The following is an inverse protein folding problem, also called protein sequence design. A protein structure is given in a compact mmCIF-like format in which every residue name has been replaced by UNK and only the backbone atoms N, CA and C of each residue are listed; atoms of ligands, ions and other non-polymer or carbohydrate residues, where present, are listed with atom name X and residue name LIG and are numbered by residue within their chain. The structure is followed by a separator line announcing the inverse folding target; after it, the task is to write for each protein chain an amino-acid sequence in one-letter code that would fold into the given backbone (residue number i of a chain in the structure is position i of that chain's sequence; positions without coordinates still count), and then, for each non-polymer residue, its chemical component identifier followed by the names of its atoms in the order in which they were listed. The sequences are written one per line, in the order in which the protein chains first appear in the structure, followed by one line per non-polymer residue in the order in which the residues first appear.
data_IF_196361214629
#
_entry.id   IF_196361214629
#
_cell.length_a   1.000
_cell.length_b   1.000
_cell.length_c   1.000
_cell.angle_alpha   90.00
_cell.angle_beta   90.00
_cell.angle_gamma   90.00
#
_symmetry.space_group_name_H-M   'P 1'
#
loop_
_entity.id
_entity.type
_entity.pdbx_description
1 polymer ?
#
# COMPACT_ATOMS: atom_id res chain seq x y z
N UNK A 1 -1.85 31.73 -10.38
CA UNK A 1 -2.48 30.62 -10.33
C UNK A 1 -1.92 29.26 -9.15
N UNK A 2 -1.62 29.50 -7.77
CA UNK A 2 -1.28 28.65 -7.04
C UNK A 2 -2.20 27.16 -6.91
N UNK A 3 -1.04 26.95 -7.13
CA UNK A 3 -1.85 24.71 -7.38
C UNK A 3 -1.82 24.70 -5.88
N UNK A 4 -3.58 24.50 -5.82
CA UNK A 4 -3.72 24.24 -3.90
C UNK A 4 -2.38 23.06 -3.96
N UNK A 5 -2.24 22.74 -2.07
CA UNK A 5 -0.88 21.80 -2.20
C UNK A 5 -1.85 20.28 -1.89
N UNK A 6 -1.80 19.52 -3.21
CA UNK A 6 -2.49 18.67 -3.83
C UNK A 6 -1.42 17.27 -2.59
N UNK A 7 -1.91 17.00 -1.36
CA UNK A 7 -1.47 16.16 -0.82
C UNK A 7 -0.55 15.22 -1.62
N UNK A 8 0.93 14.77 -1.59
CA UNK A 8 1.66 14.12 -2.22
C UNK A 8 1.46 12.34 -1.97
N UNK A 9 -0.08 12.13 -1.49
CA UNK A 9 -0.01 10.90 -1.00
C UNK A 9 0.10 9.79 -2.18
N UNK A 10 0.00 10.31 -3.70
CA UNK A 10 0.63 9.16 -4.34
C UNK A 10 1.72 9.10 -4.55
N UNK A 11 2.57 10.05 -4.77
CA UNK A 11 4.34 9.85 -4.35
C UNK A 11 4.26 9.27 -3.78
N UNK A 12 3.70 9.59 -2.76
CA UNK A 12 4.45 8.61 -0.87
C UNK A 12 4.56 7.69 -1.24
N UNK A 13 3.19 7.16 -1.74
CA UNK A 13 2.63 5.64 -1.88
C UNK A 13 3.84 5.39 -2.75
N UNK A 14 3.64 5.55 -4.19
CA UNK A 14 4.70 5.10 -5.22
C UNK A 14 6.32 4.80 -4.50
N UNK A 15 6.59 5.72 -4.08
CA UNK A 15 7.82 5.89 -2.98
C UNK A 15 8.44 4.77 -1.82
N UNK A 16 7.36 4.56 -1.36
CA UNK A 16 7.22 3.34 -0.15
C UNK A 16 7.24 2.18 -1.21
N UNK A 17 6.32 2.07 -1.80
CA UNK A 17 6.28 0.58 -2.33
C UNK A 17 7.44 0.74 -3.11
N UNK A 18 8.22 1.37 -3.94
CA UNK A 18 9.66 1.26 -4.65
C UNK A 18 10.68 1.02 -2.99
N UNK A 19 10.63 1.02 -1.88
CA UNK A 19 11.32 0.87 -0.88
C UNK A 19 11.51 -0.57 -0.65
N UNK A 20 9.76 -1.09 -0.67
CA UNK A 20 9.89 -2.50 -0.72
C UNK A 20 10.34 -3.00 -1.72
N UNK A 21 10.52 -2.55 -3.03
CA UNK A 21 10.85 -3.76 -4.16
C UNK A 21 12.34 -3.29 -3.90
N UNK A 22 12.84 -2.44 -3.69
CA UNK A 22 14.71 -3.06 -3.64
C UNK A 22 15.13 -3.48 -2.13
N UNK A 23 14.19 -3.58 -0.62
CA UNK A 23 14.05 -4.55 -0.14
C UNK A 23 13.65 -5.65 -0.19
N UNK A 24 13.20 -6.10 -1.05
CA UNK A 24 12.71 -7.58 -1.44
C UNK A 24 13.75 -8.05 -2.27
N UNK A 25 14.17 -6.74 -2.95
CA UNK A 25 15.47 -7.49 -3.87
C UNK A 25 16.65 -7.75 -2.73
N UNK A 26 17.07 -6.83 -2.16
CA UNK A 26 18.27 -6.99 -1.24
C UNK A 26 18.35 -8.36 -0.61
N UNK A 27 17.00 -8.52 0.23
CA UNK A 27 16.88 -10.03 1.13
C UNK A 27 17.20 -11.19 -0.53
N UNK A 28 16.44 -10.90 -1.54
CA UNK A 28 16.67 -12.18 -3.01
C UNK A 28 18.29 -11.96 -2.91
N UNK A 29 19.12 -10.84 -3.41
CA UNK A 29 20.16 -11.35 -3.25
C UNK A 29 21.06 -11.91 -2.29
N UNK A 30 20.85 -11.43 -1.03
CA UNK A 30 21.23 -11.91 0.56
C UNK A 30 21.45 -13.35 0.35
N UNK A 31 19.76 -13.95 0.02
CA UNK A 31 20.04 -15.02 0.24
C UNK A 31 20.36 -15.73 -0.49
N UNK A 32 20.85 -15.57 -2.58
CA UNK A 32 21.60 -16.39 -2.95
C UNK A 32 22.93 -16.17 -2.66
N UNK A 33 23.74 -15.36 -1.54
CA UNK A 33 24.84 -15.14 -2.05
C UNK A 33 25.20 -16.00 -0.61
N UNK A 34 24.80 -15.76 0.61
CA UNK A 34 24.99 -16.81 1.45
C UNK A 34 24.89 -18.07 1.83
N UNK A 35 24.09 -18.84 0.66
CA UNK A 35 23.08 -20.08 0.26
C UNK A 35 22.85 -20.33 1.50
N UNK A 36 22.55 -19.20 2.35
CA UNK A 36 21.29 -19.63 3.41
C UNK A 36 20.22 -20.34 2.66
N UNK A 37 19.18 -20.94 3.66
CA UNK A 37 18.02 -21.18 3.33
C UNK A 37 17.26 -20.43 4.15
N UNK A 38 17.10 -19.43 3.96
CA UNK A 38 16.18 -18.28 4.05
C UNK A 38 14.91 -19.01 3.30
N UNK A 39 13.84 -18.92 4.27
CA UNK A 39 12.52 -18.85 3.38
C UNK A 39 12.34 -17.90 2.30
N UNK A 40 11.72 -18.74 1.26
CA UNK A 40 11.25 -17.79 -0.06
C UNK A 40 9.92 -16.88 0.74
N UNK A 41 9.57 -16.68 1.88
CA UNK A 41 8.55 -15.72 2.47
C UNK A 41 9.02 -14.33 2.84
N UNK A 42 9.95 -14.16 3.10
CA UNK A 42 10.53 -12.40 3.51
C UNK A 42 10.55 -11.86 2.35
N UNK A 43 10.92 -12.06 1.49
CA UNK A 43 11.58 -11.42 -0.14
C UNK A 43 10.14 -11.37 -1.10
N UNK A 44 9.36 -12.26 -0.72
CA UNK A 44 7.93 -12.64 -1.42
C UNK A 44 6.47 -11.57 -0.78
N UNK A 45 6.93 -11.60 0.70
CA UNK A 45 5.86 -10.53 1.32
C UNK A 45 5.81 -9.15 1.43
N UNK A 46 7.91 -8.89 1.51
CA UNK A 46 8.12 -7.75 0.68
C UNK A 46 7.40 -6.86 -0.64
N UNK A 47 7.38 -8.05 -1.56
CA UNK A 47 6.83 -7.29 -3.06
C UNK A 47 5.49 -7.53 -2.85
N UNK A 48 4.63 -8.61 -2.31
CA UNK A 48 3.36 -8.86 -2.57
C UNK A 48 1.80 -8.05 -1.37
N UNK A 49 2.83 -7.64 -0.26
CA UNK A 49 2.34 -6.66 0.67
C UNK A 49 2.93 -5.60 0.76
N UNK A 50 3.79 -5.04 0.24
CA UNK A 50 4.80 -3.86 0.63
C UNK A 50 4.38 -3.45 -1.62
N UNK A 51 5.26 -3.79 -2.06
CA UNK A 51 5.36 -3.03 -3.60
C UNK A 51 4.31 -3.18 -4.13
N UNK A 52 3.51 -4.37 -4.13
CA UNK A 52 2.37 -4.02 -5.44
C UNK A 52 1.29 -3.23 -4.44
N UNK A 53 1.13 -3.51 -4.05
CA UNK A 53 -0.12 -2.88 -3.22
C UNK A 53 0.01 -1.26 -3.10
N UNK A 54 0.75 -0.45 -2.61
CA UNK A 54 1.36 0.61 -2.54
C UNK A 54 1.46 1.23 -3.52
N UNK A 55 1.76 0.68 -4.35
CA UNK A 55 2.28 1.02 -5.87
C UNK A 55 1.26 1.03 -6.78
N UNK A 56 0.37 0.15 -6.55
CA UNK A 56 -1.20 0.46 -6.94
C UNK A 56 -2.21 1.51 -6.39
N UNK A 57 -2.31 1.72 -5.22
CA UNK A 57 -2.61 2.61 -4.41
C UNK A 57 -2.06 4.02 -4.36
N UNK A 58 -1.14 4.33 -4.68
CA UNK A 58 -0.38 5.48 -5.26
C UNK A 58 -0.82 5.75 -6.35
N UNK A 59 -1.00 4.71 -7.61
CA UNK A 59 -0.91 4.93 -8.99
C UNK A 59 -3.19 5.22 -9.27
N UNK A 60 -3.28 4.44 -8.50
CA UNK A 60 -4.77 4.40 -8.62
C UNK A 60 -5.39 5.93 -7.92
N UNK A 61 -4.55 6.52 -6.92
CA UNK A 61 -4.83 7.84 -6.56
C UNK A 61 -4.41 8.62 -7.63
N UNK A 62 -3.47 8.67 -8.22
CA UNK A 62 -2.79 9.34 -9.00
C UNK A 62 -4.04 9.55 -10.72
N UNK A 63 -4.76 8.11 -10.84
CA UNK A 63 -5.61 7.85 -12.07
C UNK A 63 -7.16 8.86 -11.71
N UNK A 64 -7.29 8.82 -10.24
CA UNK A 64 -8.51 9.45 -9.87
C UNK A 64 -8.20 10.41 -8.71
N UNK A 65 -8.41 11.58 -8.89
CA UNK A 65 -7.90 12.92 -7.88
C UNK A 65 -9.34 12.87 -7.26
N UNK A 66 -10.70 12.36 -7.61
CA UNK A 66 -11.26 12.72 -6.52
C UNK A 66 -11.27 11.90 -5.48
N UNK A 67 -10.71 10.52 -5.36
CA UNK A 67 -10.14 10.16 -4.70
C UNK A 67 -8.97 10.24 -3.51
N UNK A 68 -8.15 11.25 -3.88
CA UNK A 68 -6.92 11.91 -3.27
C UNK A 68 -7.32 13.23 -2.54
N UNK A 69 -8.86 13.41 -2.79
CA UNK A 69 -9.17 14.97 -2.06
C UNK A 69 -10.10 14.15 -0.60
N UNK A 70 -10.09 12.74 -0.77
CA UNK A 70 -11.11 12.38 0.84
C UNK A 70 -10.34 12.37 2.36
N UNK A 71 -10.66 12.76 3.25
CA UNK A 71 -9.96 13.07 4.17
C UNK A 71 -9.86 11.31 4.98
N UNK A 72 -10.31 10.54 4.22
CA UNK A 72 -9.90 9.41 4.54
C UNK A 72 -8.92 8.33 4.10
N UNK A 73 -8.26 8.96 2.73
CA UNK A 73 -6.85 8.92 1.71
C UNK A 73 -5.57 8.53 2.59
N UNK A 74 -5.50 9.40 3.59
CA UNK A 74 -4.28 9.62 4.46
C UNK A 74 -4.26 8.64 5.60
N UNK A 75 -5.26 8.52 6.30
CA UNK A 75 -5.15 7.23 7.17
C UNK A 75 -5.26 5.88 7.01
N UNK A 76 -5.94 6.13 5.50
CA UNK A 76 -5.90 4.70 4.69
C UNK A 76 -4.45 4.15 4.49
N UNK A 77 -3.38 5.10 3.93
CA UNK A 77 -2.32 4.79 3.81
C UNK A 77 -1.26 4.57 4.81
N UNK A 78 -1.62 5.49 6.04
CA UNK A 78 -0.25 5.13 6.95
C UNK A 78 -0.68 3.86 7.63
N UNK A 79 -2.16 3.41 7.57
CA UNK A 79 -2.22 2.34 8.36
C UNK A 79 -1.85 1.03 8.04
N UNK A 80 -2.07 1.54 6.34
CA UNK A 80 -1.48 0.08 5.52
C UNK A 80 0.09 0.09 5.25
N UNK A 81 0.71 1.34 5.23
CA UNK A 81 1.80 1.56 5.33
C UNK A 81 3.01 1.15 6.38
N UNK A 82 1.98 0.64 7.70
CA UNK A 82 2.42 0.51 9.26
C UNK A 82 2.02 -1.12 9.16
N UNK A 83 0.72 -1.44 8.84
CA UNK A 83 0.93 -2.96 8.73
C UNK A 83 1.68 -3.98 8.00
N UNK A 84 1.94 -3.26 6.69
CA UNK A 84 3.22 -4.17 6.05
C UNK A 84 4.22 -4.04 6.10
N UNK A 85 4.82 -3.15 7.34
CA UNK A 85 5.81 -2.78 7.73
C UNK A 85 5.79 -3.72 8.46
N UNK A 86 5.02 -3.56 9.60
CA UNK A 86 5.00 -5.02 10.57
C UNK A 86 5.22 -6.51 10.18
N UNK A 87 4.53 -6.56 9.47
CA UNK A 87 4.54 -8.12 8.82
C UNK A 87 5.70 -8.20 7.94
N UNK A 88 6.21 -7.33 7.60
CA UNK A 88 7.81 -7.72 6.65
C UNK A 88 8.67 -7.79 7.98
N UNK A 89 8.62 -7.10 9.05
CA UNK A 89 9.25 -7.22 10.49
C UNK A 89 9.12 -8.94 11.10
N UNK A 90 8.02 -9.45 11.14
CA UNK A 90 7.32 -10.64 11.46
C UNK A 90 7.88 -11.67 10.20
N UNK A 91 7.68 -11.48 9.23
CA UNK A 91 8.26 -12.53 8.45
C UNK A 91 9.91 -12.66 8.33
N UNK A 92 10.38 -11.35 8.77
CA UNK A 92 11.96 -11.33 9.42
C UNK A 92 12.62 -12.18 10.28
N UNK A 93 11.67 -12.14 11.23
CA UNK A 93 12.04 -12.79 12.55
C UNK A 93 12.07 -14.18 12.37
N UNK A 94 11.49 -14.83 11.39
CA UNK A 94 11.39 -16.47 11.00
C UNK A 94 11.45 -17.32 11.79
N UNK A 95 10.38 -17.87 12.29
CA UNK A 95 9.60 -18.96 13.20
C UNK A 95 8.57 -19.37 12.97
N UNK A 96 8.59 -21.07 12.67
CA UNK A 96 7.52 -21.74 11.82
C UNK A 96 6.34 -21.44 13.03
N UNK A 97 6.08 -20.55 14.07
CA UNK A 97 5.01 -20.59 14.77
C UNK A 97 4.59 -19.42 14.00
N UNK A 98 3.00 -18.63 13.68
CA UNK A 98 2.44 -17.59 13.45
C UNK A 98 2.95 -16.27 14.17
N UNK A 99 3.88 -15.75 13.91
CA UNK A 99 4.21 -14.58 14.46
C UNK A 99 3.35 -13.49 15.03
N UNK A 100 3.31 -13.64 16.37
CA UNK A 100 2.03 -12.66 16.54
C UNK A 100 2.49 -11.25 15.87
N UNK A 101 3.30 -10.58 15.20
CA UNK A 101 3.47 -9.78 14.41
C UNK A 101 3.12 -9.69 13.27
N UNK A 102 3.05 -10.96 12.40
CA UNK A 102 2.61 -11.11 11.60
C UNK A 102 1.17 -10.89 11.16
N UNK A 103 0.73 -12.19 12.60
CA UNK A 103 -1.04 -12.02 12.79
C UNK A 103 -1.10 -10.36 12.76
N UNK A 104 -1.01 -9.57 14.01
CA UNK A 104 -1.22 -8.52 13.98
C UNK A 104 -1.16 -7.59 12.55
N UNK A 105 -0.05 -7.37 12.43
CA UNK A 105 0.23 -6.73 10.85
C UNK A 105 -0.54 -7.31 9.67
N UNK A 106 -0.88 -8.56 9.59
CA UNK A 106 -2.32 -8.94 8.57
C UNK A 106 -3.52 -8.52 9.12
N UNK A 107 -4.16 -8.07 10.45
CA UNK A 107 -5.10 -7.64 10.59
C UNK A 107 -5.11 -6.09 10.12
N UNK A 108 -3.89 -5.27 10.47
CA UNK A 108 -3.71 -4.08 10.43
C UNK A 108 -3.81 -3.79 8.52
N UNK A 109 -3.00 -4.16 8.05
CA UNK A 109 -3.11 -4.12 6.43
C UNK A 109 -4.35 -4.52 5.43
N UNK A 110 -4.95 -5.17 6.38
CA UNK A 110 -6.52 -5.37 5.96
C UNK A 110 -7.64 -4.49 6.58
N UNK A 111 -7.06 -3.70 7.44
CA UNK A 111 -8.16 -2.45 8.01
C UNK A 111 -7.46 -1.05 7.01
N UNK A 112 -6.23 -1.10 6.53
CA UNK A 112 -5.52 -0.72 5.31
C UNK A 112 -6.51 -0.35 4.10
N UNK A 113 -6.72 -1.89 3.70
CA UNK A 113 -7.13 -2.62 2.56
C UNK A 113 -8.32 -1.67 2.50
N UNK A 114 -9.34 -2.60 3.36
CA UNK A 114 -10.62 -2.11 3.67
C UNK A 114 -11.21 -0.65 3.36
N UNK A 115 -10.44 0.33 3.96
CA UNK A 115 -10.33 1.83 4.21
C UNK A 115 -10.43 2.52 2.48
N UNK A 116 -9.10 1.34 1.91
CA UNK A 116 -9.06 1.67 0.29
C UNK A 116 -10.73 1.25 -0.59
N UNK A 117 -10.62 -0.15 -0.39
CA UNK A 117 -11.97 -0.41 -0.91
C UNK A 117 -13.47 0.50 -0.93
N UNK A 118 -13.44 1.08 0.34
CA UNK A 118 -14.43 2.01 1.08
C UNK A 118 -14.73 3.14 0.40
N UNK A 119 -13.25 4.04 0.16
CA UNK A 119 -13.31 4.58 -0.71
C UNK A 119 -13.79 4.82 -1.82
N UNK A 120 -12.78 3.92 -2.49
CA UNK A 120 -12.74 3.42 -3.99
C UNK A 120 -14.70 3.47 -4.24
N UNK A 121 -15.23 2.46 -3.71
CA UNK A 121 -17.41 2.28 -3.82
C UNK A 121 -17.80 3.66 -3.27
N UNK A 122 -17.02 4.35 -2.59
CA UNK A 122 -18.17 5.79 -2.10
C UNK A 122 -17.89 6.68 -3.28
N UNK A 123 -16.66 6.46 -3.74
CA UNK A 123 -16.50 7.97 -5.51
C UNK A 123 -16.86 7.26 -6.13
N UNK A 124 -17.13 6.01 -6.69
CA UNK A 124 -18.06 5.89 -7.97
C UNK A 124 -19.32 6.38 -7.87
N UNK A 125 -20.02 6.58 -6.92
CA UNK A 125 -21.43 6.74 -7.03
C UNK A 125 -21.53 8.39 -7.52
N UNK A 126 -20.07 9.18 -7.19
CA UNK A 126 -19.71 10.81 -8.05
C UNK A 126 -19.91 10.01 -9.57
N UNK A 127 -19.67 9.65 -10.19
CA UNK A 127 -19.25 8.82 -11.75
C UNK A 127 -20.87 8.44 -12.53
N UNK A 128 -21.15 8.17 -11.57
CA UNK A 128 -23.12 7.66 -11.84
C UNK A 128 -23.58 9.28 -11.83
N UNK A 129 -23.25 10.70 -11.77
CA UNK A 129 -24.08 11.78 -11.85
C UNK A 129 -24.59 11.71 -13.39
N UNK A 130 -25.05 12.23 -13.66
CA UNK A 130 -25.90 12.50 -15.11
C UNK A 130 -25.30 13.75 -15.61
N UNK A 131 -25.21 13.78 -16.36
CA UNK A 131 -23.77 15.16 -17.52
C UNK A 131 -25.21 16.37 -16.78
N UNK A 132 -24.52 16.95 -16.22
CA UNK A 132 -25.37 18.07 -16.46
C UNK A 132 -25.63 19.11 -16.90
N UNK A 133 -26.83 19.33 -17.77
CA UNK A 133 -27.18 20.06 -18.36
C UNK A 133 -26.72 21.17 -19.34
N UNK A 134 -25.83 21.56 -20.58
CA UNK A 134 -24.87 22.81 -20.86
C UNK A 134 -26.61 23.62 -20.41
N UNK A 135 -26.27 24.95 -19.22
CA UNK A 135 -26.81 25.65 -19.23
C UNK A 135 -26.36 26.58 -20.86
N UNK A 136 -26.66 26.80 -21.77
CA UNK A 136 -26.30 27.62 -23.12
C UNK A 136 -27.20 29.52 -22.66
#
# INVERSE_FOLDING_TARGET
MQNPPTRKIDEHSIATGLAFLLLALALTIWSALTGAKMDAAPPLQALLTGFVPLTLFGLTYRLFPPMKVSKMARPQFVIYAAGAAIMQLGALRGETDYTELLAFGSVVTFCGAALFALIFWRDREFRNQPPQPMRH
#
